data_IF_044841318979
#
_entry.id   IF_044841318979
#
_cell.length_a   1.000
_cell.length_b   1.000
_cell.length_c   1.000
_cell.angle_alpha   90.00
_cell.angle_beta   90.00
_cell.angle_gamma   90.00
#
_symmetry.space_group_name_H-M   'P 1'
#
loop_
_entity.id
_entity.type
_entity.pdbx_description
1 polymer ?
#
# COMPACT_ATOMS: atom_id res chain seq x y z
N UNK A 1 -4.63 -20.19 -41.88
CA UNK A 1 -3.69 -18.51 -41.66
C UNK A 1 -3.03 -18.66 -40.76
N UNK A 2 -1.97 -18.83 -40.07
CA UNK A 2 -0.88 -18.62 -39.26
C UNK A 2 -0.59 -17.58 -38.82
N UNK A 3 -1.12 -16.46 -38.21
CA UNK A 3 -0.35 -15.04 -37.58
C UNK A 3 0.91 -15.65 -37.32
N UNK A 4 2.32 -15.05 -38.00
CA UNK A 4 3.23 -15.17 -37.29
C UNK A 4 3.86 -14.39 -36.42
N UNK A 5 3.72 -14.77 -35.00
CA UNK A 5 4.38 -13.49 -34.12
C UNK A 5 5.66 -13.50 -34.47
N UNK A 6 6.59 -12.41 -34.64
CA UNK A 6 7.82 -12.03 -34.76
C UNK A 6 8.09 -11.88 -33.35
N UNK A 7 9.10 -12.80 -32.60
CA UNK A 7 9.78 -12.63 -31.79
C UNK A 7 10.73 -11.34 -31.81
N UNK A 8 10.49 -10.35 -31.06
CA UNK A 8 11.12 -9.04 -30.74
C UNK A 8 12.20 -9.15 -29.54
N UNK A 9 13.70 -8.89 -29.65
CA UNK A 9 14.55 -9.61 -28.66
C UNK A 9 14.20 -8.42 -27.46
N UNK A 10 13.12 -7.41 -26.75
CA UNK A 10 12.87 -6.86 -26.41
C UNK A 10 12.04 -7.11 -25.16
N UNK A 11 10.86 -8.28 -25.62
CA UNK A 11 10.20 -8.63 -25.10
C UNK A 11 9.63 -10.00 -25.01
N UNK A 12 9.11 -9.82 -23.52
CA UNK A 12 9.00 -11.41 -22.88
C UNK A 12 8.26 -12.26 -23.68
N UNK A 13 8.66 -13.35 -23.58
CA UNK A 13 7.79 -14.46 -24.77
C UNK A 13 6.50 -14.35 -23.77
N UNK A 14 5.07 -15.17 -24.82
CA UNK A 14 3.87 -15.21 -24.16
C UNK A 14 3.79 -16.19 -23.13
N UNK A 15 3.01 -16.54 -22.57
CA UNK A 15 3.00 -17.93 -21.63
C UNK A 15 2.73 -18.94 -22.19
N UNK A 16 2.02 -19.23 -23.13
CA UNK A 16 1.25 -20.13 -23.78
C UNK A 16 2.42 -20.68 -24.63
N UNK A 17 3.90 -19.98 -25.08
CA UNK A 17 4.58 -20.27 -25.91
C UNK A 17 5.86 -21.18 -24.93
N UNK A 18 5.54 -20.52 -23.65
CA UNK A 18 6.72 -21.09 -22.70
C UNK A 18 5.68 -22.17 -22.51
N UNK A 19 4.99 -22.61 -22.21
CA UNK A 19 4.30 -23.68 -22.11
C UNK A 19 4.20 -24.50 -23.15
N UNK A 20 4.05 -24.28 -24.25
CA UNK A 20 4.70 -25.39 -25.07
C UNK A 20 5.79 -25.56 -25.67
N UNK A 21 6.96 -24.72 -25.15
CA UNK A 21 8.03 -25.31 -24.99
C UNK A 21 8.45 -26.25 -23.58
N UNK A 22 7.62 -26.33 -22.73
CA UNK A 22 8.08 -27.04 -21.60
C UNK A 22 6.99 -27.97 -22.01
N UNK A 23 6.28 -28.10 -22.57
CA UNK A 23 5.17 -29.77 -23.02
C UNK A 23 6.42 -30.39 -24.15
N UNK A 24 6.58 -29.89 -24.90
CA UNK A 24 7.69 -30.74 -26.12
C UNK A 24 8.99 -31.33 -25.24
N UNK A 25 9.09 -30.17 -24.34
CA UNK A 25 10.60 -31.15 -23.48
C UNK A 25 9.94 -32.43 -22.55
N UNK A 26 8.79 -32.30 -21.69
CA UNK A 26 8.07 -33.47 -21.28
C UNK A 26 8.01 -34.43 -22.34
N UNK A 27 7.47 -34.22 -24.05
CA UNK A 27 7.24 -35.13 -24.85
C UNK A 27 8.85 -35.97 -25.52
N UNK A 28 10.08 -35.85 -24.64
CA UNK A 28 11.45 -36.17 -25.27
C UNK A 28 11.93 -35.25 -26.27
N UNK A 29 11.52 -34.35 -26.59
CA UNK A 29 11.92 -33.41 -27.50
C UNK A 29 13.48 -32.60 -27.32
N UNK A 30 14.22 -32.82 -27.90
CA UNK A 30 15.25 -32.33 -27.90
C UNK A 30 15.27 -30.76 -27.94
N UNK A 31 16.63 -30.49 -27.37
CA UNK A 31 16.97 -28.53 -27.24
C UNK A 31 16.44 -28.11 -28.39
N UNK A 32 16.89 -28.85 -29.51
CA UNK A 32 17.56 -28.24 -30.63
C UNK A 32 15.79 -28.23 -31.55
N UNK A 33 15.27 -29.19 -31.67
CA UNK A 33 14.21 -29.74 -32.11
C UNK A 33 13.17 -28.90 -31.92
N UNK A 34 12.86 -28.23 -30.23
CA UNK A 34 12.08 -27.25 -30.08
C UNK A 34 12.36 -25.92 -30.12
N UNK A 35 13.67 -25.58 -30.52
CA UNK A 35 13.95 -24.24 -30.93
C UNK A 35 14.05 -24.32 -32.98
N UNK A 36 13.82 -25.04 -33.14
CA UNK A 36 13.30 -24.73 -34.94
C UNK A 36 12.46 -24.95 -35.03
N UNK A 37 11.64 -25.58 -33.67
CA UNK A 37 9.63 -25.75 -34.32
C UNK A 37 9.25 -24.49 -34.08
N UNK A 38 10.19 -24.03 -32.27
CA UNK A 38 9.10 -22.45 -32.68
C UNK A 38 10.18 -21.50 -33.07
N UNK A 39 11.06 -21.37 -33.68
CA UNK A 39 11.74 -20.35 -33.96
C UNK A 39 12.13 -19.07 -32.48
N UNK A 40 12.40 -20.09 -31.49
CA UNK A 40 12.83 -19.47 -30.43
C UNK A 40 14.08 -19.80 -30.04
N UNK A 41 15.34 -19.10 -29.86
CA UNK A 41 16.74 -19.23 -29.45
C UNK A 41 17.14 -20.74 -28.73
N UNK A 42 18.18 -21.37 -28.82
CA UNK A 42 18.63 -22.30 -28.30
C UNK A 42 18.81 -22.05 -26.54
N UNK A 43 19.24 -21.07 -26.39
CA UNK A 43 19.51 -20.28 -24.74
C UNK A 43 18.11 -19.99 -24.11
N UNK A 44 17.08 -19.42 -24.51
CA UNK A 44 15.99 -19.28 -24.45
C UNK A 44 15.27 -20.39 -24.19
N UNK A 45 14.78 -21.49 -24.73
CA UNK A 45 14.51 -22.84 -24.34
C UNK A 45 15.40 -23.30 -23.19
N UNK A 46 16.13 -23.53 -23.20
CA UNK A 46 17.03 -23.72 -21.71
C UNK A 46 16.91 -22.72 -21.02
N UNK A 47 16.65 -21.83 -20.53
CA UNK A 47 16.49 -21.27 -19.36
C UNK A 47 15.16 -21.03 -19.06
N UNK A 48 14.02 -21.47 -20.04
CA UNK A 48 12.87 -21.73 -19.70
C UNK A 48 12.76 -22.82 -19.16
N UNK A 49 13.06 -24.44 -19.89
CA UNK A 49 12.86 -25.55 -19.20
C UNK A 49 13.81 -25.27 -17.66
N UNK A 50 15.21 -25.01 -17.45
CA UNK A 50 15.83 -24.49 -16.44
C UNK A 50 15.22 -23.64 -14.80
N UNK A 51 14.20 -22.58 -15.52
CA UNK A 51 13.61 -22.34 -14.47
C UNK A 51 12.61 -22.73 -13.80
N UNK A 52 11.97 -23.74 -15.19
CA UNK A 52 10.55 -24.53 -15.08
C UNK A 52 11.03 -25.80 -13.67
N UNK A 53 12.58 -26.17 -14.17
CA UNK A 53 12.83 -26.98 -12.71
C UNK A 53 13.46 -26.44 -11.70
N UNK A 54 13.75 -25.34 -11.57
CA UNK A 54 14.07 -24.99 -10.16
C UNK A 54 12.85 -24.32 -9.52
N UNK A 55 12.11 -23.39 -10.18
CA UNK A 55 10.79 -22.82 -9.42
C UNK A 55 9.29 -23.07 -9.99
N UNK A 56 9.53 -24.30 -10.61
CA UNK A 56 7.82 -25.47 -11.51
C UNK A 56 7.37 -24.32 -12.13
N UNK A 57 7.45 -23.39 -12.47
CA UNK A 57 7.07 -22.20 -12.74
C UNK A 57 7.25 -21.75 -14.74
N UNK A 58 6.24 -21.38 -15.17
CA UNK A 58 6.97 -20.54 -16.58
C UNK A 58 6.43 -19.14 -16.75
N UNK A 59 5.68 -18.77 -16.05
CA UNK A 59 5.02 -17.54 -15.80
C UNK A 59 6.68 -16.14 -15.03
N UNK A 60 6.63 -15.07 -16.18
CA UNK A 60 7.70 -14.34 -15.10
C UNK A 60 7.42 -13.96 -13.67
N UNK A 61 8.45 -13.69 -12.59
CA UNK A 61 8.26 -13.71 -11.50
C UNK A 61 8.48 -12.35 -11.62
N UNK A 62 7.78 -11.30 -10.81
CA UNK A 62 8.47 -9.88 -10.25
C UNK A 62 9.68 -9.94 -10.20
N UNK A 63 9.93 -8.66 -10.60
CA UNK A 63 11.74 -8.09 -10.09
C UNK A 63 11.11 -7.88 -8.65
N UNK A 64 12.54 -8.24 -8.01
CA UNK A 64 12.83 -7.51 -6.30
C UNK A 64 12.43 -6.27 -6.36
N UNK A 65 12.81 -5.50 -7.40
CA UNK A 65 12.70 -3.88 -7.19
C UNK A 65 14.43 -3.40 -6.92
N UNK A 66 13.55 -1.89 -6.22
CA UNK A 66 14.84 -1.79 -5.09
C UNK A 66 14.68 -1.52 -4.20
N UNK A 67 15.46 -1.75 -3.18
CA UNK A 67 15.01 -2.27 -1.86
C UNK A 67 14.53 -1.08 -1.12
N UNK A 68 14.38 -0.76 0.23
CA UNK A 68 13.62 0.25 0.53
C UNK A 68 14.38 0.95 1.64
N UNK A 69 14.65 2.45 1.80
CA UNK A 69 15.74 3.28 2.45
C UNK A 69 15.31 2.69 4.00
N UNK A 70 14.11 2.49 4.52
CA UNK A 70 13.86 2.45 5.08
C UNK A 70 13.55 0.71 5.83
N UNK A 71 14.18 0.81 7.35
CA UNK A 71 13.87 -0.65 7.84
C UNK A 71 12.75 -0.80 8.16
N UNK A 72 12.36 -2.82 8.13
CA UNK A 72 11.20 -3.06 8.63
C UNK A 72 10.95 -2.71 10.10
N UNK A 73 12.27 -2.77 10.96
CA UNK A 73 12.50 -1.95 12.41
C UNK A 73 11.84 -0.55 12.20
N UNK A 74 12.70 0.44 12.05
CA UNK A 74 12.76 1.99 11.69
C UNK A 74 10.84 2.01 11.49
N UNK A 75 10.68 1.44 10.01
CA UNK A 75 9.14 1.56 10.03
C UNK A 75 8.46 1.75 10.72
N UNK A 76 8.47 0.10 11.81
CA UNK A 76 7.79 -0.26 12.56
C UNK A 76 7.77 0.80 14.25
N UNK A 77 8.50 1.00 14.40
CA UNK A 77 8.89 2.21 15.22
C UNK A 77 8.28 3.78 15.42
N UNK A 78 8.33 4.01 13.61
CA UNK A 78 8.09 5.09 13.20
C UNK A 78 5.70 5.19 13.58
N UNK A 79 5.40 4.27 12.85
CA UNK A 79 4.47 3.47 13.53
C UNK A 79 3.40 3.67 14.87
N UNK A 80 4.35 2.78 15.80
CA UNK A 80 4.34 3.02 16.92
C UNK A 80 4.36 4.56 17.85
N UNK A 81 4.96 5.38 17.32
CA UNK A 81 5.09 6.46 17.58
C UNK A 81 4.19 7.57 17.49
N UNK A 82 3.97 7.24 15.67
CA UNK A 82 2.40 7.88 15.22
C UNK A 82 1.02 7.56 16.13
N UNK A 83 0.79 6.25 16.55
CA UNK A 83 0.08 5.68 17.69
C UNK A 83 -0.25 6.28 19.00
N UNK A 84 0.81 6.33 19.53
CA UNK A 84 1.37 7.43 20.33
C UNK A 84 1.07 8.71 20.75
N UNK A 85 0.96 9.54 19.50
CA UNK A 85 0.81 10.60 19.63
C UNK A 85 0.37 10.92 17.74
N UNK A 86 -0.80 10.14 17.88
CA UNK A 86 -1.23 11.18 16.46
C UNK A 86 -1.03 12.18 15.68
N UNK A 87 -0.92 13.03 16.64
CA UNK A 87 -0.67 14.43 16.36
C UNK A 87 0.70 15.19 15.91
N UNK A 88 1.70 13.50 15.73
CA UNK A 88 3.41 14.01 15.30
C UNK A 88 3.60 14.23 14.17
N UNK A 89 4.25 15.44 13.82
CA UNK A 89 4.79 16.36 12.56
C UNK A 89 5.77 15.33 11.94
N UNK A 90 5.87 15.28 10.43
CA UNK A 90 6.89 14.34 9.82
C UNK A 90 7.70 15.06 10.28
N UNK A 91 8.13 16.17 10.88
CA UNK A 91 9.40 16.91 11.09
C UNK A 91 9.83 16.09 12.55
N UNK A 92 9.14 15.69 13.58
CA UNK A 92 9.53 15.08 14.56
C UNK A 92 9.63 13.83 14.58
N UNK A 93 8.56 13.11 13.57
CA UNK A 93 8.91 11.47 13.18
C UNK A 93 10.65 11.60 12.04
N UNK A 94 10.81 12.13 11.86
CA UNK A 94 11.89 12.54 11.06
C UNK A 94 13.32 12.71 11.72
N UNK A 95 13.09 13.68 13.00
CA UNK A 95 14.50 13.44 14.04
C UNK A 95 14.27 11.86 14.72
N UNK A 96 13.36 11.55 14.90
CA UNK A 96 13.36 9.80 15.21
C UNK A 96 13.58 8.94 14.37
N UNK A 97 13.82 9.04 13.26
CA UNK A 97 13.75 8.14 12.89
C UNK A 97 16.02 8.45 12.54
N UNK A 98 16.13 9.50 12.43
CA UNK A 98 17.30 9.75 12.84
C UNK A 98 18.13 9.40 13.90
N UNK A 99 17.73 9.45 15.36
CA UNK A 99 17.99 9.03 16.65
C UNK A 99 18.30 7.29 16.52
N UNK A 100 17.12 6.39 15.33
CA UNK A 100 17.15 5.60 15.65
C UNK A 100 18.37 4.80 14.03
N UNK A 101 19.27 5.72 14.21
CA UNK A 101 20.13 5.85 12.93
C UNK A 101 19.55 5.32 10.97
N UNK A 102 18.57 5.92 11.38
CA UNK A 102 17.63 5.95 10.14
C UNK A 102 17.50 7.07 9.03
N UNK A 103 18.32 7.67 8.72
CA UNK A 103 18.50 9.08 8.36
C UNK A 103 17.42 8.99 6.54
N UNK A 104 16.78 9.16 6.95
CA UNK A 104 15.40 9.59 5.89
C UNK A 104 14.83 10.70 5.00
N UNK A 105 14.28 11.25 4.45
CA UNK A 105 13.65 12.10 3.60
C UNK A 105 12.58 12.04 4.73
N UNK A 106 11.44 13.39 4.58
CA UNK A 106 10.05 13.61 5.16
C UNK A 106 9.41 12.86 4.34
N UNK A 107 9.02 12.73 2.66
CA UNK A 107 8.97 12.04 1.75
C UNK A 107 8.80 10.65 1.99
N UNK A 108 9.85 9.85 2.16
CA UNK A 108 10.36 8.34 2.42
C UNK A 108 9.45 8.20 3.68
N UNK A 109 9.48 8.78 4.85
CA UNK A 109 8.80 8.51 6.37
C UNK A 109 7.11 8.34 5.77
N UNK A 110 6.57 10.01 5.07
CA UNK A 110 5.15 9.40 4.91
C UNK A 110 4.85 8.35 3.88
N UNK A 111 5.60 8.23 2.72
CA UNK A 111 5.20 6.91 1.94
C UNK A 111 5.27 5.92 3.20
N UNK A 112 6.25 5.36 4.00
CA UNK A 112 6.17 4.37 4.63
C UNK A 112 4.29 4.70 5.79
N UNK A 113 4.51 5.50 6.37
CA UNK A 113 2.98 5.44 6.98
C UNK A 113 2.27 5.46 5.93
N UNK A 114 1.50 6.28 4.87
CA UNK A 114 0.72 5.68 4.06
C UNK A 114 0.98 4.03 3.49
N UNK A 115 2.02 3.57 3.41
CA UNK A 115 2.01 1.86 3.17
C UNK A 115 1.45 1.13 4.46
N UNK A 116 1.39 2.20 5.76
CA UNK A 116 0.83 1.38 6.96
C UNK A 116 -0.71 1.48 7.13
N UNK A 117 -1.42 2.37 5.90
CA UNK A 117 -3.06 2.71 5.82
C UNK A 117 -2.77 4.26 7.18
N UNK A 118 -1.89 4.92 7.14
CA UNK A 118 -2.03 6.04 8.17
C UNK A 118 -1.59 7.40 6.99
N UNK A 119 -2.46 7.79 7.18
CA UNK A 119 -2.48 9.76 6.54
C UNK A 119 -2.73 10.91 7.18
N UNK A 120 -2.48 11.72 7.18
CA UNK A 120 -2.75 12.85 7.42
C UNK A 120 -3.90 13.65 7.08
N UNK A 121 -4.69 14.00 8.23
CA UNK A 121 -6.10 14.43 7.93
C UNK A 121 -6.32 15.33 9.26
N UNK A 122 -7.61 16.65 8.49
CA UNK A 122 -8.01 17.19 9.75
C UNK A 122 -8.77 16.49 10.69
N UNK A 123 -7.83 16.88 12.42
CA UNK A 123 -9.25 16.78 13.59
C UNK A 123 -10.35 16.80 13.28
N UNK A 124 -11.06 16.09 13.92
CA UNK A 124 -13.06 16.71 14.06
C UNK A 124 -13.18 16.98 15.39
N UNK A 125 -13.22 18.55 15.47
CA UNK A 125 -13.39 19.03 16.89
C UNK A 125 -14.96 18.57 17.34
N UNK A 126 -14.69 17.74 18.86
CA UNK A 126 -15.90 17.22 19.55
C UNK A 126 -15.87 17.68 20.74
N UNK A 127 -16.99 18.00 21.25
CA UNK A 127 -16.67 18.49 22.71
C UNK A 127 -16.50 17.48 23.39
N UNK A 128 -15.88 18.07 24.48
CA UNK A 128 -15.48 16.75 25.79
C UNK A 128 -16.39 16.52 26.24
N UNK A 129 -16.76 15.02 26.38
CA UNK A 129 -17.72 14.73 27.02
C UNK A 129 -17.31 13.71 28.26
N UNK A 130 -17.90 13.54 29.18
CA UNK A 130 -18.25 13.01 30.61
C UNK A 130 -18.89 11.34 30.28
N UNK A 131 -18.14 10.50 30.90
CA UNK A 131 -18.88 9.39 31.52
C UNK A 131 -20.87 9.23 31.49
N UNK A 132 -21.25 10.58 31.95
CA UNK A 132 -22.20 10.90 32.31
C UNK A 132 -23.24 11.30 31.79
N UNK A 133 -22.33 12.15 30.49
CA UNK A 133 -22.92 13.08 29.38
C UNK A 133 -23.27 11.98 28.41
N UNK A 134 -22.05 10.40 28.06
CA UNK A 134 -22.36 10.07 27.54
C UNK A 134 -23.63 8.96 27.69
N UNK A 135 -24.16 7.93 28.79
CA UNK A 135 -24.80 7.23 29.26
C UNK A 135 -26.33 8.40 29.05
N UNK A 136 -26.45 9.95 29.42
CA UNK A 136 -27.79 10.34 29.62
C UNK A 136 -27.82 10.70 27.63
N UNK A 137 -27.03 10.99 26.79
CA UNK A 137 -27.04 10.82 26.10
C UNK A 137 -27.78 9.76 24.60
N UNK A 138 -27.66 8.47 25.35
CA UNK A 138 -27.67 7.33 24.87
C UNK A 138 -29.15 7.42 25.10
N UNK A 139 -29.36 7.06 26.45
CA UNK A 139 -31.01 7.06 27.18
C UNK A 139 -31.95 7.85 26.59
N UNK A 140 -31.82 8.99 26.47
CA UNK A 140 -32.56 10.16 25.52
C UNK A 140 -33.06 9.93 24.09
N UNK A 141 -33.93 8.92 23.91
CA UNK A 141 -34.31 8.63 23.10
C UNK A 141 -35.42 9.62 22.84
N UNK A 142 -36.09 10.87 22.36
CA UNK A 142 -36.93 11.81 22.13
C UNK A 142 -37.77 11.40 20.77
N UNK A 143 -39.15 11.31 21.49
CA UNK A 143 -39.94 11.08 20.57
C UNK A 143 -40.32 12.36 19.72
N UNK A 144 -40.50 12.41 18.17
CA UNK A 144 -40.07 13.79 17.80
C UNK A 144 -41.28 14.24 16.47
N UNK A 145 -42.47 14.43 16.90
CA UNK A 145 -43.83 14.67 16.56
C UNK A 145 -44.26 15.89 16.54
N UNK A 146 -44.02 16.94 17.16
CA UNK A 146 -44.27 18.52 16.97
C UNK A 146 -43.33 19.46 17.91
N UNK A 147 -42.40 19.79 17.58
CA UNK A 147 -41.25 20.43 18.46
C UNK A 147 -40.79 21.49 17.68
N UNK A 148 -40.55 23.01 18.06
CA UNK A 148 -39.42 23.67 17.06
C UNK A 148 -38.46 24.21 17.95
N UNK A 149 -37.24 24.05 17.29
CA UNK A 149 -35.47 24.31 18.56
C UNK A 149 -35.52 25.71 17.75
N UNK A 150 -34.84 26.33 18.77
CA UNK A 150 -34.10 27.61 19.01
C UNK A 150 -33.02 27.52 19.22
N UNK A 151 -31.74 27.19 18.93
CA UNK A 151 -30.20 27.68 19.54
C UNK A 151 -29.61 29.34 19.38
N UNK A 152 -28.82 29.64 20.05
CA UNK A 152 -28.06 31.09 19.65
C UNK A 152 -26.69 30.31 19.10
N UNK A 153 -25.99 31.14 18.02
CA UNK A 153 -24.62 30.65 17.57
C UNK A 153 -24.10 32.23 17.27
N UNK A 154 -22.48 31.81 18.14
CA UNK A 154 -22.06 33.01 17.64
C UNK A 154 -21.33 32.89 16.34
N UNK A 155 -21.39 34.31 15.33
CA UNK A 155 -21.01 34.31 13.80
C UNK A 155 -19.96 35.30 13.99
N UNK A 156 -18.40 34.49 14.09
CA UNK A 156 -16.65 35.24 14.36
C UNK A 156 -16.69 35.99 12.81
N UNK A 157 -16.47 37.05 12.67
CA UNK A 157 -15.77 37.83 11.68
C UNK A 157 -14.32 36.87 11.08
N UNK A 158 -13.45 37.10 12.04
CA UNK A 158 -12.15 36.55 12.22
C UNK A 158 -11.71 36.12 13.45
N UNK A 159 -12.30 34.38 12.28
CA UNK A 159 -11.87 32.90 13.62
C UNK A 159 -11.08 33.02 13.46
N UNK A 160 -9.85 32.59 14.40
CA UNK A 160 -8.68 31.51 14.48
C UNK A 160 -9.16 29.52 14.31
N UNK A 161 -9.68 29.44 13.54
CA UNK A 161 -10.14 28.20 12.89
C UNK A 161 -8.91 27.74 12.07
N UNK A 162 -7.49 27.33 12.91
CA UNK A 162 -6.55 26.77 12.56
C UNK A 162 -7.21 24.94 12.31
N UNK A 163 -6.82 24.60 11.49
CA UNK A 163 -7.32 22.79 11.06
C UNK A 163 -5.60 22.26 11.47
N UNK A 164 -5.77 21.37 12.64
CA UNK A 164 -5.22 20.62 13.47
C UNK A 164 -4.73 19.21 12.65
N UNK A 165 -4.08 18.89 11.94
CA UNK A 165 -3.58 17.62 11.78
C UNK A 165 -3.38 16.73 12.45
N UNK A 166 -4.14 15.29 12.21
CA UNK A 166 -3.98 14.36 12.53
C UNK A 166 -3.46 12.51 11.85
N UNK A 167 -2.57 12.06 12.38
CA UNK A 167 -2.31 10.49 11.34
C UNK A 167 -3.70 9.65 11.92
N UNK A 168 -4.34 9.31 10.98
CA UNK A 168 -5.15 8.21 11.23
C UNK A 168 -5.51 7.32 10.04
N UNK A 169 -5.95 6.02 10.28
CA UNK A 169 -6.78 5.47 9.05
C UNK A 169 -7.99 5.84 8.72
N UNK A 170 -8.22 5.17 7.42
CA UNK A 170 -9.43 5.74 7.03
C UNK A 170 -11.10 4.85 7.58
N UNK A 171 -11.58 5.97 8.04
CA UNK A 171 -12.95 5.16 8.49
C UNK A 171 -12.84 5.93 9.94
N UNK A 172 -11.46 6.06 10.93
CA UNK A 172 -11.47 6.25 12.33
C UNK A 172 -11.68 7.70 12.93
N UNK A 173 -12.35 8.26 12.00
CA UNK A 173 -12.35 9.91 12.79
C UNK A 173 -13.10 10.13 13.54
N UNK A 174 -13.47 9.37 14.35
CA UNK A 174 -14.22 9.62 15.66
C UNK A 174 -13.38 8.51 16.82
N UNK A 175 -13.09 8.14 16.44
CA UNK A 175 -11.98 6.89 17.30
C UNK A 175 -10.62 7.72 18.25
N UNK A 176 -10.51 8.96 18.06
CA UNK A 176 -9.33 9.67 19.10
C UNK A 176 -10.11 10.50 20.21
#
# INVERSE_FOLDING_TARGET
MSEQMRIMRSKELPEELRDRIVAMHRSGQGYKNISAALKVPKSTVASIILKRKTFGTTRTLPRAGRPAKLSYRGRRALVREVKKNPKITVAELQRCSREMGESCRKSTITAALHQSGLYGRVARRKPLLSARHMKARIDSKMVRNKILWSDETKIELFGLNSKRYVWRKPGTAHQL
#
